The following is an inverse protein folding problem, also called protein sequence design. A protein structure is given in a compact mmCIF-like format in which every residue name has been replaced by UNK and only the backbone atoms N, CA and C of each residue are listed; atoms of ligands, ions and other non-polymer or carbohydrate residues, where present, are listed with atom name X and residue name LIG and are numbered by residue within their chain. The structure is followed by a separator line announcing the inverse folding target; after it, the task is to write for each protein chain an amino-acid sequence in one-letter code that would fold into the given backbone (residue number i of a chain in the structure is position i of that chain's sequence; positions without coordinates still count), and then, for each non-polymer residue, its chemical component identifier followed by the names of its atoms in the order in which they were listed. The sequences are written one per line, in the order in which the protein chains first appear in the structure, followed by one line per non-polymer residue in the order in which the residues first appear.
data_IF_608066801879
#
_entry.id   IF_608066801879
#
_cell.length_a   1.000
_cell.length_b   1.000
_cell.length_c   1.000
_cell.angle_alpha   90.00
_cell.angle_beta   90.00
_cell.angle_gamma   90.00
#
_symmetry.space_group_name_H-M   'P 1'
#
loop_
_entity.id
_entity.type
_entity.pdbx_description
1 polymer ?
#
# COMPACT_ATOMS: atom_id res chain seq x y z
N UNK A 1 -6.44 0.64 17.91
CA UNK A 1 -6.14 0.12 16.11
C UNK A 1 -5.72 -1.25 16.54
N UNK A 2 -6.44 -2.12 15.74
CA UNK A 2 -5.75 -3.72 16.16
C UNK A 2 -5.49 -4.07 14.50
N UNK A 3 -3.97 -3.67 14.06
CA UNK A 3 -3.64 -4.49 12.92
C UNK A 3 -3.31 -6.23 12.98
N UNK A 4 -3.74 -6.85 11.73
CA UNK A 4 -3.13 -8.03 11.60
C UNK A 4 -3.15 -8.10 10.31
N UNK A 5 -1.54 -8.49 10.49
CA UNK A 5 -0.70 -9.17 9.18
C UNK A 5 -0.79 -10.46 8.70
N UNK A 6 -0.81 -10.59 7.44
CA UNK A 6 -1.02 -12.12 6.94
C UNK A 6 0.26 -12.04 5.79
N UNK A 7 1.12 -13.60 5.89
CA UNK A 7 2.19 -13.48 5.17
C UNK A 7 2.87 -13.75 5.98
N UNK A 8 3.32 -14.19 7.12
CA UNK A 8 4.40 -14.51 7.68
C UNK A 8 3.86 -15.76 8.22
N UNK A 9 3.10 -16.51 8.68
CA UNK A 9 2.36 -17.29 8.62
C UNK A 9 2.45 -18.67 8.10
N UNK A 10 3.35 -19.12 7.05
CA UNK A 10 3.36 -20.49 6.26
C UNK A 10 4.81 -20.61 6.81
N UNK A 11 5.29 -20.54 7.50
CA UNK A 11 6.43 -21.01 8.36
C UNK A 11 6.06 -20.86 9.86
N UNK A 12 6.27 -22.24 10.86
CA UNK A 12 6.09 -22.50 12.11
C UNK A 12 6.65 -20.80 12.91
N UNK A 13 5.75 -20.38 13.43
CA UNK A 13 5.35 -19.74 14.57
C UNK A 13 6.68 -20.30 15.66
N UNK A 14 7.92 -19.39 15.95
CA UNK A 14 8.75 -20.03 17.23
C UNK A 14 7.77 -18.60 18.26
N UNK A 15 7.72 -18.99 19.34
CA UNK A 15 7.17 -18.17 20.31
C UNK A 15 8.06 -16.77 21.06
N UNK A 16 9.04 -16.48 19.56
CA UNK A 16 9.87 -15.11 20.05
C UNK A 16 9.93 -14.04 19.11
N UNK A 17 9.05 -13.69 18.37
CA UNK A 17 9.65 -13.28 17.22
C UNK A 17 8.32 -11.84 17.06
N UNK A 18 7.69 -12.02 18.54
CA UNK A 18 6.70 -10.34 18.21
C UNK A 18 7.16 -9.40 18.64
N UNK A 19 8.46 -8.75 18.50
CA UNK A 19 9.05 -8.27 19.32
C UNK A 19 9.45 -7.32 18.10
N UNK A 20 9.87 -7.38 16.92
CA UNK A 20 10.54 -6.49 15.88
C UNK A 20 9.29 -5.38 15.58
N UNK A 21 8.86 -4.48 16.34
CA UNK A 21 8.10 -3.03 16.39
C UNK A 21 8.71 -2.61 14.97
N UNK A 22 8.20 -1.72 14.06
CA UNK A 22 8.92 -0.79 13.22
C UNK A 22 9.77 0.63 13.46
N UNK A 23 9.85 0.50 15.06
CA UNK A 23 11.09 1.40 15.86
C UNK A 23 11.73 0.48 16.43
N UNK A 24 12.19 -1.00 16.09
CA UNK A 24 13.18 -1.94 16.99
C UNK A 24 14.18 -1.44 16.00
N UNK A 25 14.95 -0.83 15.11
CA UNK A 25 15.96 -0.46 14.83
C UNK A 25 15.61 -0.70 12.88
N UNK A 26 15.95 -0.46 11.91
CA UNK A 26 15.81 -0.31 10.71
C UNK A 26 15.70 -2.15 10.48
N UNK A 27 14.05 -2.36 9.79
CA UNK A 27 13.86 -3.88 9.62
C UNK A 27 14.69 -4.77 8.80
N UNK A 28 15.66 -3.47 8.06
CA UNK A 28 16.89 -4.30 7.29
C UNK A 28 18.09 -5.36 7.78
N UNK A 29 18.41 -4.49 9.16
CA UNK A 29 18.49 -5.36 10.41
C UNK A 29 19.03 -6.59 10.62
N UNK A 30 17.79 -7.05 10.80
CA UNK A 30 17.05 -8.12 11.32
C UNK A 30 17.53 -9.59 10.62
N UNK A 31 18.62 -10.77 10.76
CA UNK A 31 19.34 -10.87 10.25
C UNK A 31 19.09 -12.12 10.47
N UNK A 32 17.89 -12.89 11.31
CA UNK A 32 17.51 -14.05 11.50
C UNK A 32 16.64 -14.38 10.49
N UNK A 33 15.98 -13.98 9.36
CA UNK A 33 15.46 -14.72 8.02
C UNK A 33 15.59 -14.21 6.88
N UNK A 34 16.00 -15.09 5.44
CA UNK A 34 15.81 -13.98 4.57
C UNK A 34 14.74 -13.46 4.16
N UNK A 35 15.15 -12.26 3.75
CA UNK A 35 13.39 -11.38 3.35
C UNK A 35 13.56 -11.19 1.64
N UNK A 36 12.68 -11.38 1.26
CA UNK A 36 11.87 -10.93 0.29
C UNK A 36 10.74 -9.96 0.02
N UNK A 37 11.01 -9.10 -0.38
CA UNK A 37 9.96 -7.99 -1.12
C UNK A 37 8.63 -8.23 -2.06
N UNK A 38 8.40 -9.85 -2.85
CA UNK A 38 8.07 -10.34 -3.42
C UNK A 38 7.76 -9.50 -4.65
N UNK A 39 8.50 -8.81 -5.21
CA UNK A 39 8.14 -8.31 -6.23
C UNK A 39 8.15 -8.66 -7.40
N UNK A 40 6.77 -8.14 -8.18
CA UNK A 40 6.29 -8.89 -9.36
C UNK A 40 6.53 -8.03 -11.05
N UNK A 41 6.98 -9.03 -11.26
CA UNK A 41 7.38 -8.05 -12.93
C UNK A 41 5.66 -7.61 -13.49
N UNK A 42 5.99 -6.62 -14.05
CA UNK A 42 4.78 -5.97 -14.87
C UNK A 42 3.50 -5.15 -13.94
N UNK A 43 3.26 -3.95 -14.44
CA UNK A 43 2.47 -2.92 -13.70
C UNK A 43 1.06 -3.48 -13.64
N UNK A 44 0.37 -4.26 -14.25
CA UNK A 44 -0.82 -4.45 -14.43
C UNK A 44 -0.71 -6.33 -13.60
N UNK A 45 -0.09 -6.83 -14.33
CA UNK A 45 0.14 -8.28 -12.84
C UNK A 45 -0.16 -7.34 -11.20
N UNK A 46 1.05 -6.89 -11.35
CA UNK A 46 1.26 -6.61 -10.10
C UNK A 46 0.01 -6.08 -9.10
N UNK A 47 -0.51 -4.76 -10.18
CA UNK A 47 -1.56 -4.18 -9.78
C UNK A 47 -2.94 -5.04 -9.33
N UNK A 48 -2.97 -6.27 -10.38
CA UNK A 48 -4.56 -7.32 -10.23
C UNK A 48 -3.94 -8.14 -8.49
N UNK A 49 -2.70 -8.61 -8.43
CA UNK A 49 -2.55 -9.22 -7.43
C UNK A 49 -2.75 -8.49 -5.96
N UNK A 50 -2.19 -7.02 -6.36
CA UNK A 50 -2.85 -6.38 -4.82
C UNK A 50 -3.60 -6.31 -4.37
N UNK A 51 -4.87 -5.95 -5.95
CA UNK A 51 -6.47 -5.56 -5.46
C UNK A 51 -6.55 -7.05 -4.87
N UNK A 52 -6.52 -8.27 -5.90
CA UNK A 52 -6.64 -9.84 -5.68
C UNK A 52 -6.57 -9.72 -3.96
N UNK A 53 -5.34 -9.76 -3.79
CA UNK A 53 -4.85 -10.06 -2.15
C UNK A 53 -6.00 -9.52 -1.17
N UNK A 54 -5.99 -7.88 -1.50
CA UNK A 54 -6.84 -7.47 -0.35
C UNK A 54 -8.66 -8.39 -0.15
N UNK A 55 -9.14 -7.83 -1.29
CA UNK A 55 -10.29 -8.53 -1.75
C UNK A 55 -10.51 -10.13 -1.05
N UNK A 56 -9.38 -10.93 -1.43
CA UNK A 56 -9.61 -12.15 -0.87
C UNK A 56 -9.47 -12.26 0.48
N UNK A 57 -8.61 -11.80 1.11
CA UNK A 57 -8.45 -11.35 2.54
C UNK A 57 -9.73 -10.85 3.15
N UNK A 58 -10.32 -10.03 2.46
CA UNK A 58 -11.38 -9.69 3.33
C UNK A 58 -12.73 -10.34 2.77
N UNK A 59 -12.83 -11.22 2.08
CA UNK A 59 -14.00 -12.40 1.68
C UNK A 59 -13.48 -13.18 2.84
N UNK A 60 -12.38 -13.92 3.26
CA UNK A 60 -12.60 -14.61 3.71
C UNK A 60 -12.32 -14.26 5.73
N UNK A 61 -12.42 -13.11 5.79
CA UNK A 61 -12.22 -12.47 7.10
C UNK A 61 -13.61 -12.38 7.61
N UNK A 62 -14.61 -11.97 6.84
CA UNK A 62 -15.83 -11.91 6.52
C UNK A 62 -17.11 -12.79 6.44
N UNK A 63 -16.56 -14.24 5.98
CA UNK A 63 -16.72 -15.71 6.25
C UNK A 63 -16.59 -16.02 7.62
N UNK A 64 -15.38 -15.72 8.39
CA UNK A 64 -15.59 -16.01 9.67
C UNK A 64 -16.91 -15.49 10.40
N UNK A 65 -17.58 -14.50 10.07
CA UNK A 65 -18.25 -13.83 11.01
C UNK A 65 -19.38 -13.99 10.41
N UNK A 66 -19.92 -15.04 9.50
CA UNK A 66 -21.23 -15.18 8.88
C UNK A 66 -21.78 -14.21 7.84
N UNK A 67 -20.88 -14.18 6.91
CA UNK A 67 -20.82 -13.52 5.32
C UNK A 67 -21.00 -11.73 5.59
N UNK A 68 -20.10 -11.31 4.66
CA UNK A 68 -21.03 -9.82 4.20
C UNK A 68 -21.53 -8.99 4.34
N UNK A 69 -22.70 -9.93 3.98
CA UNK A 69 -24.58 -9.15 4.26
C UNK A 69 -25.14 -9.04 5.38
N UNK A 70 -24.35 -10.09 6.37
CA UNK A 70 -24.89 -10.13 8.45
C UNK A 70 -24.21 -8.59 8.52
N UNK A 71 -22.96 -8.81 8.09
CA UNK A 71 -22.22 -7.41 8.85
C UNK A 71 -22.51 -6.23 8.35
N UNK A 72 -22.82 -6.06 6.63
CA UNK A 72 -23.56 -4.91 6.30
C UNK A 72 -25.08 -4.88 6.87
N UNK A 73 -25.84 -5.59 7.34
CA UNK A 73 -26.75 -5.40 8.34
C UNK A 73 -26.46 -5.25 9.29
N UNK A 74 -25.73 -5.24 10.22
CA UNK A 74 -25.40 -5.12 11.84
C UNK A 74 -24.84 -3.48 11.71
N UNK A 75 -24.07 -3.38 10.75
CA UNK A 75 -23.40 -1.89 10.33
C UNK A 75 -24.43 -0.59 10.29
N UNK A 76 -25.77 -1.41 9.38
CA UNK A 76 -26.46 -0.70 9.11
C UNK A 76 -27.90 -0.31 10.00
N UNK A 77 -27.84 -1.56 10.74
CA UNK A 77 -28.98 -1.20 12.29
C UNK A 77 -28.80 0.00 12.70
N UNK A 78 -27.54 0.58 13.10
CA UNK A 78 -27.09 1.81 13.59
C UNK A 78 -27.21 1.91 15.37
N UNK A 79 -27.23 0.20 15.84
CA UNK A 79 -27.79 -0.25 17.25
C UNK A 79 -26.37 -0.08 17.50
N UNK A 80 -25.75 1.39 18.13
CA UNK A 80 -24.50 1.07 19.16
C UNK A 80 -24.99 1.33 20.50
N UNK A 81 -24.60 0.61 21.25
CA UNK A 81 -24.28 0.72 22.42
C UNK A 81 -23.91 2.47 22.74
N UNK A 82 -24.48 2.99 23.89
CA UNK A 82 -24.38 4.67 24.48
C UNK A 82 -22.58 4.64 24.48
N UNK A 83 -22.06 5.18 23.84
CA UNK A 83 -20.47 5.42 24.24
C UNK A 83 -19.30 4.58 23.55
N UNK A 84 -20.01 3.76 22.45
CA UNK A 84 -19.15 3.03 21.55
C UNK A 84 -18.63 3.53 20.26
N UNK A 85 -17.41 3.89 20.19
CA UNK A 85 -16.60 4.17 18.89
C UNK A 85 -17.56 3.58 17.72
N UNK A 86 -17.59 4.16 16.55
CA UNK A 86 -17.59 3.70 15.53
C UNK A 86 -16.55 3.06 14.55
N UNK A 87 -16.29 1.93 14.58
CA UNK A 87 -15.54 1.15 14.01
C UNK A 87 -15.52 0.99 12.49
N UNK A 88 -14.49 0.56 11.62
CA UNK A 88 -14.78 0.18 10.40
C UNK A 88 -13.54 -0.88 10.21
N UNK A 89 -13.55 -2.05 9.40
CA UNK A 89 -12.86 -2.89 8.89
C UNK A 89 -12.39 -2.69 7.97
N UNK A 90 -11.49 -2.24 7.41
CA UNK A 90 -10.23 -2.05 6.19
C UNK A 90 -9.24 -2.69 6.31
N UNK A 91 -9.07 -3.00 4.63
CA UNK A 91 -7.90 -4.14 4.52
C UNK A 91 -7.39 -3.61 3.32
N UNK A 92 -5.96 -3.62 3.60
CA UNK A 92 -4.79 -2.41 2.95
C UNK A 92 -4.08 -3.68 2.50
N UNK A 93 -3.64 -4.15 0.89
CA UNK A 93 -2.41 -4.50 0.82
C UNK A 93 -1.56 -3.66 -0.12
N UNK A 94 -0.23 -3.99 -0.15
CA UNK A 94 1.06 -3.39 -0.42
C UNK A 94 1.42 -4.45 -1.27
N UNK A 95 1.64 -4.29 -2.41
CA UNK A 95 2.60 -5.11 -3.40
C UNK A 95 3.97 -4.26 -3.98
N UNK A 96 4.49 -4.88 -3.96
CA UNK A 96 5.90 -4.48 -4.49
C UNK A 96 5.86 -5.17 -6.00
N UNK A 97 5.94 -3.97 -7.19
CA UNK A 97 6.16 -4.41 -8.66
C UNK A 97 7.57 -3.79 -9.49
N UNK A 98 8.09 -4.61 -10.01
CA UNK A 98 9.07 -4.18 -10.84
C UNK A 98 8.56 -3.63 -12.66
N UNK A 99 9.33 -2.66 -13.13
CA UNK A 99 8.65 -2.44 -14.79
C UNK A 99 10.07 -1.96 -15.70
N UNK A 100 10.45 -2.15 -16.24
CA UNK A 100 11.53 -1.30 -17.12
C UNK A 100 10.59 0.33 -17.24
N UNK A 101 11.91 0.87 -16.80
CA UNK A 101 12.34 2.00 -16.96
C UNK A 101 11.69 3.03 -18.76
N UNK A 102 10.75 3.62 -18.90
CA UNK A 102 10.45 4.41 -19.88
C UNK A 102 11.42 5.05 -20.35
N UNK A 103 12.47 5.19 -21.21
CA UNK A 103 13.22 5.88 -21.82
C UNK A 103 12.60 7.44 -22.27
N UNK A 104 11.16 7.40 -22.68
CA UNK A 104 11.07 8.16 -24.04
C UNK A 104 10.30 9.07 -23.71
N UNK A 105 9.97 9.35 -22.14
CA UNK A 105 9.04 10.09 -21.34
C UNK A 105 9.69 11.77 -21.30
N UNK A 106 10.94 11.31 -21.26
CA UNK A 106 11.80 12.85 -21.36
C UNK A 106 12.69 13.00 -22.37
N UNK A 107 12.45 13.01 -23.54
CA UNK A 107 13.06 13.13 -25.05
C UNK A 107 14.59 13.60 -25.20
N UNK A 108 15.09 14.19 -23.67
CA UNK A 108 17.04 13.65 -23.93
C UNK A 108 17.40 12.39 -23.33
N UNK A 109 16.46 11.93 -22.42
CA UNK A 109 17.10 10.39 -22.45
C UNK A 109 16.96 9.54 -23.80
N UNK A 110 16.29 9.42 -24.52
CA UNK A 110 16.05 8.88 -26.08
C UNK A 110 17.04 8.99 -26.52
N UNK A 111 18.00 10.38 -26.59
CA UNK A 111 18.94 10.45 -27.27
C UNK A 111 20.62 9.92 -26.78
N UNK A 112 20.38 10.26 -25.83
CA UNK A 112 21.97 9.53 -24.60
C UNK A 112 21.81 8.67 -24.86
N UNK A 113 20.30 7.39 -24.62
CA UNK A 113 20.49 6.10 -24.82
C UNK A 113 20.87 5.62 -25.74
N UNK A 114 20.68 6.53 -27.16
CA UNK A 114 21.16 6.14 -28.47
C UNK A 114 22.78 5.76 -28.33
N UNK A 115 23.61 6.91 -28.04
CA UNK A 115 25.26 7.17 -28.00
C UNK A 115 25.60 6.21 -26.69
N UNK A 116 24.85 6.12 -25.52
CA UNK A 116 25.20 4.77 -24.68
C UNK A 116 25.50 3.14 -24.91
N UNK A 117 24.40 3.35 -25.78
CA UNK A 117 24.16 2.01 -27.09
C UNK A 117 25.23 1.39 -27.64
N UNK A 118 26.40 2.45 -27.74
CA UNK A 118 27.29 2.31 -29.51
C UNK A 118 28.97 2.31 -27.87
N UNK A 119 28.88 2.22 -26.49
CA UNK A 119 29.66 2.06 -26.13
C UNK A 119 30.08 1.58 -24.74
N UNK A 120 29.18 0.71 -24.48
CA UNK A 120 28.97 -0.01 -23.32
C UNK A 120 28.76 -1.67 -23.32
N UNK A 121 29.22 -2.78 -23.00
CA UNK A 121 28.73 -3.59 -22.86
C UNK A 121 28.00 -3.96 -21.49
N UNK A 122 26.97 -4.48 -22.34
CA UNK A 122 26.13 -5.67 -21.75
C UNK A 122 25.45 -5.40 -20.06
N UNK A 123 26.22 -4.93 -19.18
CA UNK A 123 26.01 -4.59 -17.69
C UNK A 123 25.05 -3.83 -17.16
N UNK A 124 25.05 -2.19 -18.07
CA UNK A 124 24.16 -1.12 -17.51
C UNK A 124 23.20 -1.09 -17.67
N UNK A 125 22.33 -2.04 -18.16
CA UNK A 125 20.43 -2.36 -18.13
C UNK A 125 20.16 -2.94 -17.71
N UNK A 126 20.47 -3.69 -16.99
CA UNK A 126 19.72 -3.96 -15.22
C UNK A 126 19.73 -2.76 -14.32
N UNK A 127 20.43 -1.71 -14.59
CA UNK A 127 20.53 -0.47 -13.24
C UNK A 127 19.27 0.65 -14.22
N UNK A 128 18.66 0.05 -14.86
CA UNK A 128 17.58 0.48 -15.31
C UNK A 128 16.43 0.53 -15.38
N UNK A 129 15.94 -0.63 -14.60
CA UNK A 129 14.70 -0.84 -13.62
C UNK A 129 14.18 -0.04 -12.79
N UNK A 130 12.93 0.11 -12.68
CA UNK A 130 12.38 0.81 -11.53
C UNK A 130 11.12 -0.05 -10.64
N UNK A 131 10.96 -0.09 -9.72
CA UNK A 131 10.15 -0.65 -9.00
C UNK A 131 9.50 0.48 -8.06
N UNK A 132 8.26 -0.10 -7.89
CA UNK A 132 6.91 0.88 -7.51
C UNK A 132 5.89 -0.24 -6.22
N UNK A 133 5.35 0.94 -5.23
CA UNK A 133 4.44 -0.54 -4.84
C UNK A 133 3.13 0.19 -4.77
N UNK A 134 2.45 -0.96 -5.31
CA UNK A 134 0.90 -0.73 -5.41
C UNK A 134 0.74 -0.89 -4.11
N UNK A 135 -0.71 0.28 -3.79
CA UNK A 135 -1.20 0.26 -2.78
C UNK A 135 -2.77 -0.14 -3.04
N UNK A 136 -3.46 -1.06 -2.34
CA UNK A 136 -4.71 -0.88 -2.83
C UNK A 136 -5.44 -1.05 -1.19
N UNK A 137 -6.53 -0.23 -0.57
CA UNK A 137 -7.16 -0.64 0.08
C UNK A 137 -9.11 -0.68 -0.42
N UNK A 138 -9.56 -1.68 0.74
CA UNK A 138 -10.99 -1.73 0.44
C UNK A 138 -11.67 -1.74 1.69
N UNK A 139 -12.75 -1.15 1.61
CA UNK A 139 -13.54 -1.20 2.79
C UNK A 139 -15.00 -2.15 2.35
N UNK A 140 -15.24 -2.80 2.09
CA UNK A 140 -16.44 -4.00 1.76
C UNK A 140 -17.59 -3.34 2.47
N UNK A 141 -17.63 -3.09 3.88
CA UNK A 141 -19.28 -2.84 4.10
C UNK A 141 -19.62 -1.58 3.74
N UNK A 142 -18.85 -0.68 3.73
CA UNK A 142 -19.07 0.69 2.87
C UNK A 142 -18.92 1.06 1.52
N UNK A 143 -18.64 -0.08 0.97
CA UNK A 143 -18.21 0.04 -0.39
C UNK A 143 -17.21 1.18 -0.84
N UNK A 144 -16.41 0.95 -0.34
CA UNK A 144 -15.41 2.47 -0.44
C UNK A 144 -14.21 1.91 -0.83
N UNK A 145 -13.15 1.98 -1.96
CA UNK A 145 -12.08 1.42 -2.78
C UNK A 145 -11.37 2.10 -3.22
N UNK A 146 -10.07 2.02 -2.68
CA UNK A 146 -9.39 3.44 -3.62
C UNK A 146 -8.02 2.80 -3.35
N UNK A 147 -6.58 3.42 -4.85
CA UNK A 147 -5.82 2.67 -5.09
C UNK A 147 -4.72 4.00 -5.60
N UNK A 148 -3.57 3.60 -5.12
CA UNK A 148 -2.13 4.06 -5.78
C UNK A 148 -0.94 3.43 -6.18
N UNK A 149 -0.11 4.16 -6.58
CA UNK A 149 1.17 3.69 -7.06
C UNK A 149 1.80 4.71 -6.60
N UNK A 150 3.31 4.31 -5.85
CA UNK A 150 4.36 4.87 -5.20
C UNK A 150 4.82 5.40 -6.83
N UNK A 151 5.67 6.43 -5.76
CA UNK A 151 7.03 7.38 -6.97
C UNK A 151 7.76 5.97 -7.05
N UNK A 152 8.35 6.01 -8.64
CA UNK A 152 9.28 4.94 -9.22
C UNK A 152 10.49 5.24 -7.96
N UNK A 153 11.42 3.82 -7.64
CA UNK A 153 12.66 3.41 -6.45
C UNK A 153 13.69 2.58 -8.06
N UNK A 154 15.00 2.91 -7.77
CA UNK A 154 15.98 2.26 -8.47
C UNK A 154 15.38 0.42 -8.26
N UNK A 155 15.32 -0.35 -9.11
CA UNK A 155 15.21 -1.39 -8.49
C UNK A 155 16.05 -2.00 -8.06
N UNK A 156 17.43 -1.98 -8.23
CA UNK A 156 19.06 -2.77 -7.25
C UNK A 156 18.37 -2.34 -6.15
N UNK A 157 17.73 -0.84 -5.62
CA UNK A 157 17.82 -0.95 -3.04
C UNK A 157 17.19 -2.15 -3.28
N UNK A 158 15.81 -2.56 -4.42
CA UNK A 158 15.06 -3.98 -3.44
C UNK A 158 16.86 -4.72 -3.33
N UNK A 159 16.91 -5.49 -3.95
CA UNK A 159 18.41 -6.09 -4.72
C UNK A 159 19.30 -5.84 -2.77
N UNK A 160 19.72 -4.63 -2.99
CA UNK A 160 20.20 -4.49 -1.63
C UNK A 160 19.83 -4.83 -0.44
N UNK A 161 18.65 -4.82 -0.43
CA UNK A 161 17.69 -5.04 0.76
C UNK A 161 17.41 -6.11 1.15
N UNK A 162 17.23 -7.34 -0.05
CA UNK A 162 17.08 -8.48 -0.30
C UNK A 162 18.31 -9.44 -0.39
N UNK A 163 19.44 -8.88 0.08
CA UNK A 163 20.44 -9.95 -0.01
C UNK A 163 20.91 -10.45 0.94
N UNK A 164 21.05 -12.08 0.44
CA UNK A 164 21.22 -13.09 2.01
C UNK A 164 21.92 -12.80 3.03
N UNK A 165 21.34 -12.97 3.78
CA UNK A 165 22.32 -13.61 5.38
C UNK A 165 22.13 -15.22 4.95
N UNK A 166 24.17 -15.27 5.46
CA UNK A 166 24.03 -16.92 5.49
C UNK A 166 23.44 -18.11 6.50
N UNK A 167 22.54 -18.58 5.96
CA UNK A 167 21.88 -19.40 6.85
C UNK A 167 22.76 -20.82 7.39
N UNK A 168 23.55 -20.44 8.64
CA UNK A 168 24.62 -21.06 9.26
C UNK A 168 26.11 -21.66 8.80
N UNK A 169 26.64 -21.32 9.38
CA UNK A 169 27.92 -22.23 9.48
C UNK A 169 29.34 -21.51 8.79
N UNK A 170 29.67 -20.25 9.81
CA UNK A 170 30.98 -19.81 9.60
C UNK A 170 30.98 -18.93 10.24
N UNK A 171 30.85 -18.76 11.82
CA UNK A 171 30.73 -16.91 12.56
C UNK A 171 32.42 -16.14 11.74
N UNK A 172 32.21 -15.05 11.09
CA UNK A 172 33.31 -13.98 11.50
C UNK A 172 33.43 -13.60 10.06
N UNK A 173 33.01 -13.26 9.17
CA UNK A 173 33.06 -12.05 8.59
C UNK A 173 32.00 -11.46 7.89
N UNK A 174 31.88 -10.08 8.20
CA UNK A 174 30.85 -9.43 7.77
C UNK A 174 30.71 -8.83 6.62
N UNK A 175 31.55 -9.22 6.01
CA UNK A 175 31.64 -8.95 4.47
C UNK A 175 30.96 -9.84 3.37
N UNK A 176 30.18 -11.30 3.68
CA UNK A 176 29.30 -12.05 2.97
C UNK A 176 28.25 -11.26 2.94
N UNK A 177 27.63 -10.70 4.06
CA UNK A 177 26.24 -9.90 3.83
C UNK A 177 25.83 -8.70 3.14
N UNK A 178 26.59 -8.48 2.38
CA UNK A 178 26.24 -7.11 1.33
C UNK A 178 26.34 -7.57 0.26
N UNK A 179 25.35 -6.74 -0.28
CA UNK A 179 25.20 -6.93 -2.41
C UNK A 179 26.78 -6.92 -2.67
N UNK A 180 27.13 -7.58 -3.88
CA UNK A 180 28.48 -7.14 -4.42
C UNK A 180 28.42 -5.44 -4.88
N UNK A 181 27.55 -4.89 -5.58
CA UNK A 181 27.35 -3.41 -5.26
C UNK A 181 27.98 -2.68 -4.35
N UNK A 182 27.85 -2.76 -3.15
CA UNK A 182 27.70 -2.30 -2.29
C UNK A 182 28.51 -2.62 -1.58
N UNK A 183 29.64 -3.26 -1.87
CA UNK A 183 30.41 -4.44 -0.97
C UNK A 183 31.74 -3.39 -0.63
N UNK A 184 31.97 -2.49 -1.60
CA UNK A 184 33.37 -2.04 -1.40
C UNK A 184 32.98 -0.58 -0.47
N UNK A 185 31.73 -0.02 -0.89
CA UNK A 185 31.41 0.78 -0.37
C UNK A 185 31.17 0.36 1.45
N UNK A 186 30.77 -0.26 1.83
CA UNK A 186 30.97 -0.74 2.81
C UNK A 186 32.35 -1.08 3.54
N UNK A 187 33.16 -1.71 2.87
CA UNK A 187 34.33 -2.37 3.10
C UNK A 187 35.21 -1.11 3.45
N UNK A 188 35.19 0.02 2.84
CA UNK A 188 35.95 1.36 2.71
C UNK A 188 35.40 2.25 4.06
N UNK A 189 34.58 1.49 5.01
CA UNK A 189 34.10 2.25 6.21
C UNK A 189 33.33 2.77 6.22
N UNK A 190 32.36 3.41 4.78
CA UNK A 190 31.23 4.58 4.99
C UNK A 190 30.16 4.14 4.98
N UNK A 191 28.90 4.77 4.73
CA UNK A 191 27.60 4.42 5.64
C UNK A 191 27.20 3.39 4.39
N UNK A 192 26.63 2.40 5.37
CA UNK A 192 25.85 1.11 4.40
C UNK A 192 24.48 2.01 4.28
N UNK A 193 24.82 1.34 2.30
CA UNK A 193 23.79 2.38 1.66
C UNK A 193 22.33 1.86 2.03
N UNK A 194 21.81 0.68 2.79
CA UNK A 194 20.92 0.18 2.89
C UNK A 194 20.04 1.17 3.99
N UNK A 195 20.73 2.24 5.03
CA UNK A 195 20.43 2.54 5.77
C UNK A 195 19.28 3.65 5.29
N UNK A 196 19.53 4.36 4.44
CA UNK A 196 19.15 5.42 3.64
C UNK A 196 18.50 5.38 2.99
N UNK A 197 18.74 4.15 2.31
CA UNK A 197 17.47 3.10 1.30
C UNK A 197 16.21 2.64 1.87
N UNK A 198 16.58 2.47 3.13
CA UNK A 198 15.73 1.98 3.99
C UNK A 198 14.38 3.05 4.25
N UNK A 199 15.00 4.05 4.99
CA UNK A 199 14.47 5.15 5.38
C UNK A 199 13.84 5.89 4.13
N UNK A 200 13.88 6.19 3.11
CA UNK A 200 13.49 6.41 1.65
C UNK A 200 12.47 5.69 1.48
N UNK A 201 12.38 4.53 1.68
CA UNK A 201 11.45 3.43 1.17
C UNK A 201 10.04 3.56 2.07
N UNK A 202 10.26 3.54 3.60
CA UNK A 202 9.93 4.11 4.35
C UNK A 202 8.81 5.22 4.24
N UNK A 203 9.43 6.56 3.61
CA UNK A 203 8.70 7.67 3.68
C UNK A 203 8.19 7.15 2.10
N UNK A 204 9.08 6.87 0.93
CA UNK A 204 7.35 6.45 -0.09
C UNK A 204 6.27 5.55 0.21
N UNK A 205 6.32 4.57 1.31
CA UNK A 205 5.48 3.83 1.53
C UNK A 205 4.35 4.61 2.41
N UNK A 206 4.96 5.16 3.18
CA UNK A 206 3.90 6.33 4.63
C UNK A 206 3.01 7.42 3.81
N UNK A 207 4.36 8.40 2.58
CA UNK A 207 3.08 8.76 1.61
C UNK A 207 2.44 8.24 0.90
N UNK A 208 2.51 7.02 0.28
CA UNK A 208 1.53 6.57 -0.28
C UNK A 208 0.52 5.88 0.05
N UNK A 209 0.45 5.17 1.13
CA UNK A 209 -0.96 4.66 2.24
C UNK A 209 -1.25 6.17 2.69
N UNK A 210 -0.59 7.45 2.91
CA UNK A 210 -1.25 8.31 3.15
C UNK A 210 -2.23 8.90 2.02
N UNK A 211 -2.37 8.82 1.20
CA UNK A 211 -2.70 8.88 -0.21
C UNK A 211 -4.12 8.69 0.02
N UNK A 212 -4.13 7.00 -0.11
CA UNK A 212 -5.56 6.62 -0.24
C UNK A 212 -6.10 7.21 1.30
N UNK A 213 -5.50 6.46 2.60
CA UNK A 213 -5.79 6.85 3.86
C UNK A 213 -6.70 8.52 4.02
N UNK A 214 -6.27 9.51 3.35
CA UNK A 214 -6.84 10.46 3.16
C UNK A 214 -8.44 10.24 2.57
N UNK A 215 -7.86 9.57 1.17
CA UNK A 215 -9.28 9.92 0.26
C UNK A 215 -10.41 8.70 1.22
N UNK A 216 -9.93 7.79 1.83
CA UNK A 216 -10.79 6.50 2.32
C UNK A 216 -11.59 8.17 4.12
N UNK A 217 -10.61 8.18 4.55
CA UNK A 217 -11.54 9.50 5.58
C UNK A 217 -12.61 10.58 4.85
N UNK A 218 -11.77 10.91 4.05
CA UNK A 218 -12.56 12.18 2.95
C UNK A 218 -14.36 11.37 2.86
N UNK A 219 -14.10 10.21 2.30
CA UNK A 219 -15.12 9.77 1.98
C UNK A 219 -16.21 9.05 2.56
N UNK A 220 -15.57 8.66 3.90
CA UNK A 220 -16.09 8.24 5.14
C UNK A 220 -16.46 9.46 6.11
N UNK A 221 -16.21 10.55 5.74
CA UNK A 221 -16.47 11.81 6.59
C UNK A 221 -17.24 12.37 5.76
N UNK A 222 -17.88 12.22 4.43
CA UNK A 222 -18.39 12.91 3.37
C UNK A 222 -18.02 14.63 3.41
N UNK A 223 -16.68 14.49 3.28
CA UNK A 223 -16.22 15.98 3.25
C UNK A 223 -16.15 16.16 1.57
N UNK A 224 -16.58 17.40 1.10
CA UNK A 224 -16.74 17.72 -0.32
C UNK A 224 -17.93 17.02 -0.95
N UNK A 225 -18.92 16.42 -0.08
CA UNK A 225 -20.32 16.14 -0.77
C UNK A 225 -20.97 17.12 -0.77
N UNK A 226 -21.40 17.69 -1.63
CA UNK A 226 -22.34 19.47 -1.72
C UNK A 226 -23.60 18.36 -1.04
N UNK A 227 -24.31 19.06 0.55
CA UNK A 227 -25.09 19.23 1.05
C UNK A 227 -25.93 20.09 0.74
N UNK A 228 -25.28 20.88 -0.71
CA UNK A 228 -26.02 21.54 -1.53
C UNK A 228 -27.37 21.10 -1.83
N UNK A 229 -26.83 20.05 -2.31
CA UNK A 229 -28.06 18.95 -3.31
C UNK A 229 -29.46 19.01 -2.38
N UNK A 230 -29.10 18.91 -1.14
CA UNK A 230 -29.79 17.81 0.03
C UNK A 230 -30.91 18.48 0.19
N UNK A 231 -30.47 19.95 0.77
CA UNK A 231 -31.17 21.13 1.10
C UNK A 231 -32.16 21.90 0.38
N UNK A 232 -31.68 21.92 -1.45
CA UNK A 232 -32.54 22.34 -2.26
C UNK A 232 -33.54 21.08 -2.33
N UNK A 233 -33.28 19.57 -2.43
CA UNK A 233 -34.53 18.71 -2.55
C UNK A 233 -35.63 19.13 -1.31
N UNK A 234 -34.81 19.18 -0.17
CA UNK A 234 -35.56 19.50 1.31
C UNK A 234 -36.32 20.92 0.80
N UNK A 235 -35.71 22.04 0.29
CA UNK A 235 -36.78 23.15 -0.12
C UNK A 235 -37.84 22.89 -1.03
N UNK A 236 -37.19 22.06 -2.60
CA UNK A 236 -37.99 21.84 -2.97
C UNK A 236 -39.70 20.74 -3.06
N UNK A 237 -39.13 19.91 -2.17
CA UNK A 237 -40.54 19.40 -1.44
C UNK A 237 -41.41 20.40 -0.59
N UNK A 238 -40.75 21.26 0.20
CA UNK A 238 -41.57 21.89 1.29
C UNK A 238 -42.39 23.28 0.20
N UNK A 239 -42.01 23.55 -0.71
CA UNK A 239 -42.72 24.50 -1.54
C UNK A 239 -43.55 23.92 -2.51
N UNK A 240 -43.41 22.18 -2.48
CA UNK A 240 -44.39 21.86 -3.15
C UNK A 240 -45.42 21.10 -2.54
N UNK A 241 -45.07 21.19 -0.92
CA UNK A 241 -46.67 20.73 -0.27
C UNK A 241 -47.09 22.15 0.19
N UNK A 242 -46.29 23.05 0.09
CA UNK A 242 -46.70 24.15 0.88
C UNK A 242 -48.36 24.77 -0.42
N UNK A 243 -47.36 24.49 -1.94
CA UNK A 243 -48.59 24.48 -3.08
C UNK A 243 -49.34 23.99 -3.07
N UNK A 244 -49.92 22.65 -2.36
CA UNK A 244 -50.81 21.83 -2.64
C UNK A 244 -51.73 22.29 -1.23
N UNK A 245 -51.10 22.45 -0.39
CA UNK A 245 -52.30 23.06 0.91
C UNK A 245 -52.73 24.35 0.70
N UNK A 246 -52.76 25.27 -0.41
CA UNK A 246 -53.41 26.23 -0.60
C UNK A 246 -54.19 26.39 -1.97
N UNK A 247 -53.62 24.97 -2.55
CA UNK A 247 -54.91 25.27 -3.72
C UNK A 247 -56.34 23.64 -2.87
N UNK A 248 -55.94 23.10 -1.88
CA UNK A 248 -57.48 23.04 -1.57
C UNK A 248 -58.15 23.40 -0.46
N UNK A 249 -57.91 24.59 -0.10
CA UNK A 249 -58.09 25.84 0.50
C UNK A 249 -59.11 26.89 0.22
N UNK A 250 -59.52 26.44 -1.61
CA UNK A 250 -59.92 27.60 -2.12
C UNK A 250 -61.60 26.70 -3.15
N UNK A 251 -61.19 25.41 -2.64
CA UNK A 251 -62.65 24.70 -3.42
C UNK A 251 -63.81 24.60 -2.30
N UNK A 252 -63.84 25.17 -0.85
CA UNK A 252 -65.04 25.08 0.11
C UNK A 252 -66.02 25.78 -0.03
#
# INVERSE_FOLDING_TARGET
LKVVQRGHDSGSSRPHDNTAGWDDGPWWRQVDQPRELGVVKGLVEGTKLCRVNAESYATEFFASQGGIDAVKAKARSGVLEPGSVRTSDVFLSVQAIVTDQDKALFGRTAAAAKEKKEASDADDDEDEDEFRFAIFIVDPVHEIEYATISQPIPAKWARWLEAPGPLNEAADAPQSRVHEDIRSIVEEGELDPREWVAGWLKDSLTLSVGIVAQWYVARRMQVGVNHARTRAGEKKAADEDDEEEEEESDEE
#
